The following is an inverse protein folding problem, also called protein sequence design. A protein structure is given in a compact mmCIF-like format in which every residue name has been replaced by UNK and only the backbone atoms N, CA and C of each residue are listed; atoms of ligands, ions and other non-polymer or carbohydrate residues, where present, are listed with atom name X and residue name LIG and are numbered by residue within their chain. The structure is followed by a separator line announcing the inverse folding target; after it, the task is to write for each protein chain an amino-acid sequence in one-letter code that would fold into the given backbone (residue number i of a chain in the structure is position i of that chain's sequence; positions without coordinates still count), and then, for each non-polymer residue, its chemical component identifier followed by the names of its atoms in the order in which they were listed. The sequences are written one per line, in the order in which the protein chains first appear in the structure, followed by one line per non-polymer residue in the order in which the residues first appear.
data_IF_834287113084
#
_entry.id   IF_834287113084
#
_cell.length_a   1.000
_cell.length_b   1.000
_cell.length_c   1.000
_cell.angle_alpha   90.00
_cell.angle_beta   90.00
_cell.angle_gamma   90.00
#
_symmetry.space_group_name_H-M   'P 1'
#
loop_
_entity.id
_entity.type
_entity.pdbx_description
1 polymer ?
#
# COMPACT_ATOMS: atom_id res chain seq x y z
N UNK A 1 18.76 -15.06 16.06
CA UNK A 1 17.71 -14.67 16.76
C UNK A 1 17.80 -13.91 18.95
N UNK A 2 17.76 -12.77 19.06
CA UNK A 2 18.05 -12.08 19.76
C UNK A 2 16.36 -11.77 20.49
N UNK A 3 16.09 -11.73 22.03
CA UNK A 3 15.16 -10.83 22.92
C UNK A 3 14.82 -11.74 24.15
N UNK A 4 13.71 -11.80 24.29
CA UNK A 4 13.29 -12.19 25.92
C UNK A 4 11.96 -13.73 26.37
N UNK A 5 11.56 -14.60 26.62
CA UNK A 5 11.21 -15.13 27.05
C UNK A 5 10.83 -15.88 28.46
N UNK A 6 9.57 -15.32 28.88
CA UNK A 6 9.32 -15.30 29.89
C UNK A 6 8.36 -15.99 30.63
N UNK A 7 8.07 -17.08 29.33
CA UNK A 7 7.23 -17.61 29.16
C UNK A 7 7.93 -19.14 29.58
N UNK A 8 8.92 -19.61 28.94
CA UNK A 8 9.70 -20.48 29.06
C UNK A 8 10.63 -20.63 30.44
N UNK A 9 11.07 -18.96 30.67
CA UNK A 9 11.84 -18.50 32.03
C UNK A 9 13.14 -19.38 32.21
N UNK A 10 14.19 -19.93 30.94
CA UNK A 10 14.97 -21.10 31.38
C UNK A 10 16.08 -19.90 31.90
N UNK A 11 16.21 -18.75 31.55
CA UNK A 11 16.95 -18.00 32.22
C UNK A 11 17.03 -16.50 33.10
N UNK A 12 17.40 -16.46 34.25
CA UNK A 12 16.95 -15.41 35.02
C UNK A 12 16.74 -13.51 34.45
N UNK A 13 15.74 -13.36 34.38
CA UNK A 13 15.21 -12.32 33.43
C UNK A 13 16.39 -11.12 33.48
N UNK A 14 16.64 -10.80 34.56
CA UNK A 14 17.82 -9.48 34.01
C UNK A 14 18.83 -9.87 33.29
N UNK A 15 19.17 -11.49 33.55
CA UNK A 15 20.47 -11.59 32.13
C UNK A 15 19.88 -12.39 30.86
N UNK A 16 19.05 -12.24 30.62
CA UNK A 16 17.80 -12.34 29.22
C UNK A 16 17.97 -10.47 29.00
N UNK A 17 17.75 -9.44 29.60
CA UNK A 17 17.49 -8.40 29.43
C UNK A 17 18.64 -7.82 29.42
N UNK A 18 20.18 -8.23 29.71
CA UNK A 18 21.59 -8.04 29.76
C UNK A 18 22.20 -8.25 28.49
N UNK A 19 21.74 -9.89 27.67
CA UNK A 19 22.49 -10.25 26.91
C UNK A 19 21.51 -9.64 25.95
N UNK A 20 20.21 -9.40 25.70
CA UNK A 20 20.09 -8.74 24.60
C UNK A 20 19.93 -7.30 24.49
N UNK A 21 19.62 -6.10 25.49
CA UNK A 21 20.97 -5.44 25.31
C UNK A 21 22.37 -5.21 24.61
N UNK A 22 23.02 -6.18 24.86
CA UNK A 22 24.11 -5.92 24.31
C UNK A 22 24.20 -6.82 22.87
N UNK A 23 23.62 -7.13 22.90
CA UNK A 23 23.19 -8.30 21.16
C UNK A 23 22.75 -7.19 20.53
N UNK A 24 21.91 -6.27 21.05
CA UNK A 24 21.22 -4.98 20.27
C UNK A 24 22.64 -3.82 20.14
N UNK A 25 22.96 -3.60 20.96
CA UNK A 25 23.93 -2.47 21.04
C UNK A 25 25.34 -3.04 19.52
N UNK A 26 25.96 -4.44 19.99
CA UNK A 26 26.82 -5.35 18.52
C UNK A 26 26.07 -5.06 17.04
N UNK A 27 24.41 -5.76 17.25
CA UNK A 27 23.71 -5.17 15.87
C UNK A 27 24.06 -3.22 15.52
N UNK A 28 23.47 -2.61 16.21
CA UNK A 28 23.72 -1.45 15.34
C UNK A 28 25.27 -0.62 15.16
N UNK A 29 26.45 -1.86 15.89
CA UNK A 29 27.92 -1.37 15.69
C UNK A 29 28.40 -2.00 14.28
N UNK A 30 27.37 -2.81 14.22
CA UNK A 30 27.91 -3.74 12.64
C UNK A 30 26.56 -3.56 10.99
N UNK A 31 25.62 -2.50 11.47
CA UNK A 31 24.38 -2.06 10.79
C UNK A 31 23.87 -3.30 10.25
N UNK A 32 23.64 -4.25 11.40
CA UNK A 32 22.96 -5.44 10.56
C UNK A 32 21.18 -5.64 11.58
N UNK A 33 20.49 -6.06 10.55
CA UNK A 33 19.21 -6.26 10.73
C UNK A 33 19.06 -7.25 12.16
N UNK A 34 18.18 -7.22 13.36
CA UNK A 34 17.79 -8.16 14.16
C UNK A 34 16.21 -8.67 14.02
N UNK A 35 16.57 -10.03 14.51
CA UNK A 35 15.71 -11.07 14.75
C UNK A 35 14.97 -11.22 16.07
N UNK A 36 13.95 -10.28 16.59
CA UNK A 36 13.79 -10.54 18.08
C UNK A 36 12.68 -11.46 18.38
N UNK A 37 12.53 -12.42 19.30
CA UNK A 37 12.09 -13.31 20.13
C UNK A 37 11.40 -12.58 21.12
N UNK A 38 9.97 -12.49 21.31
CA UNK A 38 9.18 -11.96 22.35
C UNK A 38 7.80 -12.77 22.87
N UNK A 39 8.14 -13.20 23.88
CA UNK A 39 7.11 -14.14 24.12
C UNK A 39 6.62 -13.77 26.12
N UNK A 40 5.38 -13.28 26.28
CA UNK A 40 4.97 -12.65 27.69
C UNK A 40 5.73 -11.87 28.04
N UNK A 41 6.45 -10.99 27.13
CA UNK A 41 7.68 -10.11 27.55
C UNK A 41 7.41 -8.76 26.88
N UNK A 42 6.49 -8.41 26.69
CA UNK A 42 5.61 -7.21 25.73
C UNK A 42 6.69 -5.58 26.38
N UNK A 43 6.30 -5.63 26.97
CA UNK A 43 6.61 -4.11 28.03
C UNK A 43 8.16 -4.09 27.83
N UNK A 44 9.14 -5.15 28.40
CA UNK A 44 10.50 -4.92 28.51
C UNK A 44 11.09 -5.28 27.17
N UNK A 45 10.78 -5.90 26.27
CA UNK A 45 11.03 -5.98 25.47
C UNK A 45 10.79 -4.71 24.16
N UNK A 46 9.83 -4.08 24.27
CA UNK A 46 9.17 -2.63 23.36
C UNK A 46 10.56 -1.70 24.29
N UNK A 47 10.50 -1.63 25.42
CA UNK A 47 11.16 -0.24 26.26
C UNK A 47 12.59 -0.43 25.77
N UNK A 48 14.02 -1.93 26.00
CA UNK A 48 14.91 -2.32 25.55
C UNK A 48 14.85 -1.90 23.52
N UNK A 49 14.14 -2.10 22.85
CA UNK A 49 14.22 -1.61 21.71
C UNK A 49 14.54 -0.24 21.56
N UNK A 50 13.74 0.09 22.49
CA UNK A 50 13.39 1.96 22.16
C UNK A 50 14.17 2.31 22.68
N UNK A 51 14.69 2.21 23.54
CA UNK A 51 16.27 2.35 24.09
C UNK A 51 17.72 1.94 23.63
N UNK A 52 17.48 1.10 22.52
CA UNK A 52 18.82 1.38 21.82
C UNK A 52 18.89 1.52 20.67
N UNK A 53 17.84 2.30 20.00
CA UNK A 53 17.39 3.16 18.66
C UNK A 53 18.20 2.40 17.45
N UNK A 54 17.61 1.12 17.07
CA UNK A 54 17.57 0.11 16.18
C UNK A 54 16.27 0.49 15.89
N UNK A 55 16.41 0.61 14.16
CA UNK A 55 15.39 0.72 13.47
C UNK A 55 15.22 -0.67 12.16
N UNK A 56 16.09 -1.51 12.34
CA UNK A 56 16.18 -2.69 11.28
C UNK A 56 15.94 -3.85 11.96
N UNK A 57 14.37 -4.57 11.90
CA UNK A 57 14.44 -5.92 12.81
C UNK A 57 13.42 -6.57 12.03
N UNK A 58 13.17 -7.17 12.80
CA UNK A 58 11.30 -8.08 13.01
C UNK A 58 11.01 -8.86 13.79
N UNK A 59 9.98 -8.88 14.62
CA UNK A 59 9.55 -9.21 15.57
C UNK A 59 8.61 -10.58 14.64
N UNK A 60 9.74 -11.60 15.23
CA UNK A 60 9.56 -13.06 14.42
C UNK A 60 8.53 -13.61 15.43
N UNK A 61 7.91 -14.43 14.48
CA UNK A 61 6.81 -15.62 15.38
C UNK A 61 5.91 -14.43 16.12
N UNK A 62 5.43 -13.21 15.45
CA UNK A 62 4.51 -12.49 16.55
C UNK A 62 3.63 -12.85 16.97
N UNK A 63 3.31 -12.90 18.26
CA UNK A 63 2.66 -13.85 19.34
C UNK A 63 1.53 -12.21 20.40
N UNK A 64 2.39 -11.27 20.21
CA UNK A 64 1.91 -9.85 20.49
C UNK A 64 0.20 -9.28 20.31
N UNK A 65 -0.03 -8.34 20.64
CA UNK A 65 -1.02 -7.55 20.00
C UNK A 65 -1.36 -6.27 19.38
N UNK A 66 -2.21 -5.68 18.76
CA UNK A 66 -1.87 -5.00 18.07
C UNK A 66 -1.13 -3.28 18.75
N UNK A 67 -1.40 -3.25 19.80
CA UNK A 67 -0.28 -2.07 20.57
C UNK A 67 1.00 -2.70 20.61
N UNK A 68 1.43 -3.67 21.06
CA UNK A 68 2.85 -4.53 20.70
C UNK A 68 3.18 -3.77 18.68
N UNK A 69 2.33 -4.76 17.93
CA UNK A 69 2.40 -4.38 16.69
C UNK A 69 2.73 -2.98 16.02
N UNK A 70 2.00 -1.95 16.35
CA UNK A 70 1.84 -0.31 15.91
C UNK A 70 3.09 0.09 16.98
N UNK A 71 3.32 -0.11 18.16
CA UNK A 71 4.63 0.29 18.47
C UNK A 71 6.03 -0.15 17.79
N UNK A 72 5.85 -1.22 17.52
CA UNK A 72 7.30 -2.09 16.98
C UNK A 72 7.36 -1.31 15.51
N UNK A 73 6.70 -1.31 14.65
CA UNK A 73 6.06 -0.65 13.05
C UNK A 73 6.60 1.23 13.37
N UNK A 74 6.12 1.42 14.49
CA UNK A 74 6.46 2.52 14.68
C UNK A 74 7.93 3.04 14.65
N UNK A 75 8.66 2.00 15.25
CA UNK A 75 10.19 1.79 15.52
C UNK A 75 10.57 1.10 14.28
N UNK A 76 10.15 0.90 13.31
CA UNK A 76 10.72 0.80 12.15
C UNK A 76 10.76 -1.12 11.73
N UNK A 77 10.24 -1.81 12.82
CA UNK A 77 10.20 -3.32 13.02
C UNK A 77 9.04 -3.74 12.06
N UNK A 78 9.21 -5.12 11.62
CA UNK A 78 8.50 -5.67 10.61
C UNK A 78 7.93 -6.75 11.80
N UNK A 79 6.54 -7.57 11.03
CA UNK A 79 6.17 -8.58 11.81
C UNK A 79 6.12 -9.70 11.47
N UNK A 80 6.24 -10.73 11.57
CA UNK A 80 6.24 -12.07 11.19
C UNK A 80 5.39 -12.69 11.70
N UNK A 81 4.43 -13.31 10.56
CA UNK A 81 2.99 -14.28 10.72
C UNK A 81 3.65 -15.58 10.34
N UNK A 82 3.39 -16.28 11.52
CA UNK A 82 3.77 -18.07 10.94
C UNK A 82 2.43 -18.64 11.30
N UNK A 83 3.12 -20.39 10.79
CA UNK A 83 1.49 -21.27 11.09
C UNK A 83 0.15 -21.10 11.76
N UNK A 84 0.27 -20.43 12.56
CA UNK A 84 -1.02 -20.22 13.26
C UNK A 84 -2.06 -19.67 12.93
N UNK A 85 -1.70 -18.57 12.20
CA UNK A 85 -2.71 -17.93 11.08
C UNK A 85 -3.69 -18.65 10.55
N UNK A 86 -3.24 -19.83 10.10
CA UNK A 86 -4.37 -21.00 9.54
C UNK A 86 -5.50 -21.42 10.52
N UNK A 87 -5.07 -21.40 11.63
CA UNK A 87 -6.26 -21.98 12.20
C UNK A 87 -7.00 -21.08 13.18
N UNK A 88 -8.27 -21.48 12.82
CA UNK A 88 -9.47 -21.06 12.70
C UNK A 88 -9.70 -20.04 13.99
N UNK A 89 -9.31 -21.02 15.43
CA UNK A 89 -9.26 -20.31 16.30
C UNK A 89 -8.19 -19.29 17.21
N UNK A 90 -7.18 -19.30 16.21
CA UNK A 90 -6.08 -18.61 16.55
C UNK A 90 -6.51 -16.81 15.98
N UNK A 91 -7.24 -16.17 16.70
CA UNK A 91 -8.13 -14.95 16.98
C UNK A 91 -6.53 -13.80 16.61
N UNK A 92 -6.42 -13.73 17.53
CA UNK A 92 -4.74 -12.48 17.32
C UNK A 92 -4.14 -12.82 15.78
N UNK A 93 -3.58 -13.89 15.66
CA UNK A 93 -2.90 -13.67 14.31
C UNK A 93 -3.41 -13.65 13.21
N UNK A 94 -4.73 -13.75 13.11
CA UNK A 94 -5.19 -13.43 12.28
C UNK A 94 -5.98 -11.72 11.72
N UNK A 95 -6.09 -11.33 13.05
CA UNK A 95 -6.68 -10.01 13.32
C UNK A 95 -5.19 -8.79 13.12
N UNK A 96 -4.21 -9.35 13.46
CA UNK A 96 -2.95 -8.75 13.07
C UNK A 96 -2.30 -8.90 11.55
N UNK A 97 -2.78 -10.28 11.06
CA UNK A 97 -2.08 -10.45 9.69
C UNK A 97 -3.24 -10.04 8.74
N UNK A 98 -4.63 -9.62 9.44
CA UNK A 98 -5.33 -8.52 8.30
C UNK A 98 -5.13 -7.67 8.32
N UNK A 99 -5.01 -6.42 9.95
CA UNK A 99 -4.54 -5.22 9.60
C UNK A 99 -3.52 -4.83 9.52
N UNK A 100 -2.48 -5.07 9.92
CA UNK A 100 -1.02 -4.40 9.82
C UNK A 100 -1.01 -4.00 8.15
N UNK A 101 -0.26 -2.72 7.89
CA UNK A 101 0.72 -2.26 6.66
C UNK A 101 1.11 -3.59 5.64
N UNK A 102 0.93 -3.48 4.71
CA UNK A 102 1.66 -4.30 3.55
C UNK A 102 2.81 -4.38 3.54
N UNK A 103 3.97 -3.01 3.99
CA UNK A 103 5.24 -2.77 4.22
C UNK A 103 5.82 -3.43 5.22
N UNK A 104 4.78 -3.81 6.42
CA UNK A 104 5.90 -4.43 7.24
C UNK A 104 5.44 -5.76 7.52
N UNK A 105 4.55 -6.27 6.74
CA UNK A 105 4.24 -8.33 6.93
C UNK A 105 5.30 -9.01 6.69
N UNK A 106 6.05 -9.97 7.02
CA UNK A 106 6.36 -10.45 7.09
C UNK A 106 5.77 -11.88 7.07
N UNK A 107 6.08 -13.19 6.68
CA UNK A 107 5.91 -14.49 6.64
C UNK A 107 6.94 -15.77 6.86
N UNK A 108 6.70 -16.39 7.69
CA UNK A 108 7.54 -17.40 7.96
C UNK A 108 6.55 -18.86 8.54
N UNK A 109 7.81 -19.74 8.55
CA UNK A 109 7.18 -21.07 8.94
C UNK A 109 7.35 -21.51 10.24
N UNK A 110 8.62 -21.07 10.83
CA UNK A 110 9.46 -21.42 12.53
C UNK A 110 9.01 -23.12 12.08
N UNK A 111 9.89 -23.57 11.34
CA UNK A 111 10.23 -25.03 11.18
C UNK A 111 11.13 -25.53 12.00
N UNK A 112 11.23 -26.44 13.08
CA UNK A 112 10.25 -27.56 12.42
C UNK A 112 9.00 -27.25 13.43
N UNK A 113 8.54 -25.88 14.17
CA UNK A 113 7.80 -25.83 15.18
C UNK A 113 5.91 -25.57 14.20
N UNK A 114 5.08 -25.37 15.08
CA UNK A 114 3.89 -24.31 14.40
C UNK A 114 3.59 -24.78 12.68
N UNK A 115 3.33 -25.75 12.71
CA UNK A 115 3.11 -27.01 11.50
C UNK A 115 1.22 -25.92 11.00
N UNK A 116 1.19 -25.40 9.78
CA UNK A 116 -0.37 -24.98 9.41
C UNK A 116 -1.35 -26.21 9.43
N UNK A 117 -2.62 -25.42 9.10
CA UNK A 117 -3.62 -26.42 8.16
C UNK A 117 -3.33 -26.39 6.71
N UNK A 118 -3.40 -27.59 6.40
CA UNK A 118 -3.96 -28.51 6.76
C UNK A 118 -3.14 -30.19 7.52
N UNK A 119 -1.42 -29.57 7.41
CA UNK A 119 -0.56 -30.56 8.05
C UNK A 119 -0.28 -30.33 9.17
N UNK A 120 -1.67 -29.95 10.77
CA UNK A 120 -0.91 -29.87 11.85
C UNK A 120 -1.18 -31.23 12.29
N UNK A 121 -0.02 -31.74 13.15
CA UNK A 121 -0.08 -32.95 14.04
C UNK A 121 1.48 -33.67 13.34
N UNK A 122 1.72 -33.02 12.35
CA UNK A 122 3.32 -33.60 11.49
C UNK A 122 4.05 -32.59 11.85
N UNK A 123 5.64 -32.67 11.81
CA UNK A 123 6.67 -31.85 11.57
C UNK A 123 6.50 -30.95 10.40
N UNK A 124 6.63 -29.45 10.44
CA UNK A 124 6.75 -28.50 9.55
C UNK A 124 8.04 -28.52 8.89
N UNK A 125 7.67 -27.65 8.09
CA UNK A 125 8.60 -27.77 7.13
C UNK A 125 8.41 -25.58 5.71
N UNK A 126 9.47 -25.46 5.36
CA UNK A 126 9.47 -24.76 4.44
C UNK A 126 8.72 -24.64 3.34
N UNK A 127 8.43 -25.62 2.53
CA UNK A 127 7.09 -25.90 1.62
C UNK A 127 6.13 -25.57 2.01
N UNK A 128 5.75 -25.50 3.38
CA UNK A 128 4.28 -25.30 3.79
C UNK A 128 3.86 -23.80 4.17
N UNK A 129 5.22 -23.05 3.75
CA UNK A 129 4.86 -21.51 3.73
C UNK A 129 3.81 -20.70 2.79
N UNK A 130 3.33 -21.64 1.88
CA UNK A 130 2.26 -21.11 0.92
C UNK A 130 0.83 -21.39 1.58
N UNK A 131 0.79 -21.82 2.85
CA UNK A 131 -0.55 -22.27 3.63
C UNK A 131 -0.33 -21.00 4.67
N UNK A 132 0.59 -20.39 4.98
CA UNK A 132 0.47 -19.25 5.46
C UNK A 132 0.26 -18.21 4.71
N UNK A 133 0.90 -18.09 3.75
CA UNK A 133 0.55 -17.14 2.78
C UNK A 133 -0.49 -17.35 2.03
N UNK A 134 -1.73 -18.17 2.08
CA UNK A 134 -2.94 -18.59 1.91
C UNK A 134 -4.13 -18.21 2.45
N UNK A 135 -3.69 -18.65 3.81
CA UNK A 135 -4.47 -17.81 4.27
C UNK A 135 -4.36 -16.14 4.61
N UNK A 136 -3.50 -15.85 4.36
CA UNK A 136 -3.19 -14.27 4.82
C UNK A 136 -3.78 -13.74 3.73
N UNK A 137 -3.74 -14.25 2.21
CA UNK A 137 -4.54 -13.83 1.32
C UNK A 137 -6.00 -14.03 1.20
N UNK A 138 -6.82 -15.04 1.76
CA UNK A 138 -8.24 -15.03 2.19
C UNK A 138 -8.39 -13.85 3.37
N UNK A 139 -7.89 -13.68 4.62
CA UNK A 139 -8.13 -13.02 5.17
C UNK A 139 -8.20 -11.56 4.83
N UNK A 140 -7.52 -11.08 4.08
CA UNK A 140 -7.14 -9.75 3.39
C UNK A 140 -8.07 -9.57 1.64
N UNK A 141 -8.61 -10.71 1.27
CA UNK A 141 -8.96 -10.20 0.27
C UNK A 141 -8.53 -9.66 -1.14
N UNK A 142 -7.06 -10.73 -1.11
CA UNK A 142 -6.12 -10.07 -2.15
C UNK A 142 -5.88 -11.94 -2.87
N UNK A 143 -4.65 -11.56 -3.75
CA UNK A 143 -4.19 -12.81 -4.49
C UNK A 143 -2.85 -13.46 -3.20
N UNK A 144 -2.82 -14.97 -3.66
CA UNK A 144 -1.82 -15.30 -3.08
C UNK A 144 -0.59 -14.87 -3.87
N UNK A 145 -0.10 -14.45 -5.13
CA UNK A 145 0.67 -13.46 -5.80
C UNK A 145 1.22 -12.06 -4.96
N UNK A 146 -0.24 -10.98 -5.03
CA UNK A 146 -0.04 -10.00 -3.68
C UNK A 146 0.78 -10.28 -2.54
N UNK A 147 0.21 -11.36 -1.64
CA UNK A 147 1.02 -11.67 -0.56
C UNK A 147 2.57 -12.13 -0.74
N UNK A 148 2.75 -13.11 -1.47
CA UNK A 148 3.95 -13.79 -2.14
C UNK A 148 5.16 -12.29 -2.57
N UNK A 149 4.59 -11.38 -3.50
CA UNK A 149 5.38 -10.67 -3.89
C UNK A 149 5.71 -9.41 -2.78
N UNK A 150 4.84 -8.92 -1.85
CA UNK A 150 4.85 -8.06 -0.65
C UNK A 150 5.99 -8.46 0.10
N UNK A 151 5.55 -9.48 0.47
CA UNK A 151 6.20 -10.58 1.88
C UNK A 151 7.90 -10.68 1.45
N UNK A 152 8.05 -10.62 0.11
CA UNK A 152 9.43 -10.99 -0.57
C UNK A 152 10.01 -9.80 -1.18
N UNK A 153 9.67 -8.92 -1.15
CA UNK A 153 10.11 -7.23 -1.66
C UNK A 153 10.61 -6.85 0.18
N UNK A 154 9.82 -7.02 1.37
CA UNK A 154 9.89 -6.93 2.64
C UNK A 154 11.15 -7.46 2.99
N UNK A 155 11.12 -8.76 3.01
CA UNK A 155 12.30 -9.29 3.35
C UNK A 155 13.85 -9.36 2.36
N UNK A 156 13.74 -9.20 1.35
CA UNK A 156 15.00 -8.76 0.67
C UNK A 156 15.17 -7.25 1.35
N UNK A 157 14.51 -6.02 1.80
CA UNK A 157 14.49 -4.88 2.18
C UNK A 157 15.46 -5.04 3.79
N UNK A 158 14.89 -5.81 4.16
CA UNK A 158 15.30 -6.09 5.57
C UNK A 158 16.77 -6.87 5.95
N UNK A 159 16.53 -7.77 5.34
CA UNK A 159 17.69 -8.68 5.04
C UNK A 159 19.16 -8.54 3.94
N UNK A 160 18.60 -7.08 3.28
CA UNK A 160 19.47 -7.15 2.47
C UNK A 160 20.03 -8.27 1.13
N UNK A 161 19.14 -9.37 0.75
CA UNK A 161 19.50 -10.41 0.13
C UNK A 161 18.72 -10.11 -1.14
N UNK A 162 19.09 -10.50 -2.09
CA UNK A 162 18.43 -10.80 -3.65
C UNK A 162 18.15 -9.35 -3.76
N UNK A 163 18.09 -9.32 -5.53
CA UNK A 163 18.31 -8.67 -6.33
C UNK A 163 16.35 -7.51 -5.99
N UNK A 164 16.88 -6.69 -5.63
CA UNK A 164 14.95 -5.24 -5.50
C UNK A 164 14.55 -5.02 -7.21
N UNK A 165 13.66 -4.92 -7.22
CA UNK A 165 12.91 -4.42 -8.69
C UNK A 165 13.56 -2.87 -8.86
N UNK A 166 14.01 -2.39 -9.23
CA UNK A 166 15.00 -0.72 -9.72
C UNK A 166 14.29 -0.34 -10.45
N UNK A 167 13.69 -0.74 -11.29
CA UNK A 167 12.80 0.05 -12.52
C UNK A 167 11.37 -0.35 -12.30
N UNK A 168 10.95 1.03 -12.27
CA UNK A 168 9.56 1.67 -12.71
C UNK A 168 8.76 0.65 -13.71
N UNK A 169 7.62 0.11 -13.44
CA UNK A 169 6.72 -0.77 -13.79
C UNK A 169 5.78 0.69 -14.73
N UNK A 170 5.21 0.11 -15.47
CA UNK A 170 4.24 0.64 -16.39
C UNK A 170 3.06 0.51 -16.27
N UNK A 171 3.13 -0.40 -16.45
CA UNK A 171 1.55 -1.43 -15.87
C UNK A 171 1.43 -2.60 -14.44
N UNK A 172 0.79 -2.77 -13.49
CA UNK A 172 0.91 -3.58 -12.48
C UNK A 172 -0.43 -3.66 -12.32
N UNK A 173 -0.76 -5.05 -11.89
CA UNK A 173 -1.79 -5.70 -11.33
C UNK A 173 -1.83 -5.33 -9.48
N UNK A 174 -3.30 -5.15 -9.41
CA UNK A 174 -3.57 -5.51 -7.79
C UNK A 174 -5.20 -5.96 -7.55
N UNK A 175 -4.88 -7.40 -7.22
CA UNK A 175 -6.10 -7.76 -7.44
C UNK A 175 -6.50 -7.97 -8.77
N UNK A 176 -7.77 -7.83 -8.84
CA UNK A 176 -8.29 -7.64 -10.52
C UNK A 176 -8.23 -6.72 -11.57
N UNK A 177 -8.04 -5.94 -11.10
CA UNK A 177 -8.02 -4.38 -11.74
C UNK A 177 -6.37 -4.55 -12.53
N UNK A 178 -5.81 -3.48 -13.48
CA UNK A 178 -4.24 -3.19 -14.25
C UNK A 178 -4.52 -1.56 -13.99
N UNK A 179 -3.39 -1.37 -13.50
CA UNK A 179 -3.24 -0.30 -12.79
C UNK A 179 -2.02 0.19 -14.04
N UNK A 180 -2.00 1.73 -14.84
CA UNK A 180 -1.18 2.21 -15.59
C UNK A 180 -0.44 3.55 -14.94
N UNK A 181 0.76 3.09 -14.57
CA UNK A 181 2.10 3.90 -14.44
C UNK A 181 2.37 4.81 -15.79
N UNK A 182 2.02 5.68 -16.23
CA UNK A 182 2.14 6.73 -17.28
C UNK A 182 3.10 7.82 -17.15
N UNK A 183 3.14 8.65 -15.83
CA UNK A 183 3.63 9.82 -15.41
C UNK A 183 3.95 9.95 -13.94
N UNK A 184 5.44 10.15 -13.69
CA UNK A 184 6.01 10.44 -12.54
C UNK A 184 5.35 12.03 -11.93
N UNK A 185 4.93 13.18 -12.77
CA UNK A 185 4.92 14.42 -13.09
C UNK A 185 3.54 14.49 -12.42
N UNK A 186 3.18 15.33 -11.48
CA UNK A 186 1.99 15.47 -10.85
C UNK A 186 1.75 17.27 -10.87
N UNK A 187 0.79 17.93 -10.96
CA UNK A 187 0.28 19.52 -10.69
C UNK A 187 0.04 19.38 -9.09
N UNK A 188 0.04 18.44 -8.32
CA UNK A 188 -0.43 18.88 -6.75
C UNK A 188 1.02 18.19 -6.49
N UNK A 189 1.45 18.72 -4.97
CA UNK A 189 2.67 18.71 -4.24
C UNK A 189 2.07 18.02 -2.89
N UNK A 190 1.66 17.18 -2.62
CA UNK A 190 0.83 16.80 -1.61
C UNK A 190 0.85 16.54 -0.42
N UNK A 191 1.06 16.77 0.36
CA UNK A 191 1.66 16.22 2.59
C UNK A 191 2.14 15.18 2.42
N UNK A 192 1.01 14.30 1.87
CA UNK A 192 0.98 13.01 1.98
C UNK A 192 1.06 11.92 1.14
N UNK A 193 2.19 12.63 -0.48
CA UNK A 193 2.05 11.81 -1.81
C UNK A 193 3.09 10.66 -1.03
N UNK A 194 2.68 9.45 -1.39
CA UNK A 194 3.44 8.40 -1.78
C UNK A 194 5.18 8.41 -2.19
N UNK A 195 4.78 9.51 -3.05
CA UNK A 195 5.65 9.28 -4.50
C UNK A 195 7.13 10.23 -3.64
N UNK A 196 6.76 11.06 -2.84
CA UNK A 196 7.49 11.88 -1.54
C UNK A 196 8.55 10.34 -0.75
N UNK A 197 8.05 9.52 -0.67
CA UNK A 197 8.37 8.50 0.55
C UNK A 197 9.02 7.05 0.23
N UNK A 198 8.39 7.24 -0.88
CA UNK A 198 9.02 5.61 -1.18
C UNK A 198 8.76 5.77 -2.69
N UNK A 199 9.48 4.66 -3.67
CA UNK A 199 9.04 4.34 -4.96
C UNK A 199 8.16 3.46 -5.16
N UNK A 200 8.32 2.36 -3.86
CA UNK A 200 7.22 1.08 -4.14
C UNK A 200 5.47 1.54 -3.42
N UNK A 201 4.94 0.84 -3.93
CA UNK A 201 3.39 0.82 -3.60
C UNK A 201 3.07 -0.63 -4.18
N UNK A 202 2.27 -1.59 -2.87
CA UNK A 202 2.02 -2.82 -2.99
C UNK A 202 3.26 -4.09 -3.90
N UNK A 203 4.17 -3.56 -2.85
CA UNK A 203 5.68 -4.42 -3.83
C UNK A 203 5.69 -4.07 -5.39
N UNK A 204 5.32 -3.23 -5.88
CA UNK A 204 5.40 -2.93 -7.31
C UNK A 204 7.04 -1.53 -7.27
N UNK A 205 7.56 -1.20 -8.28
CA UNK A 205 8.36 -0.14 -8.40
C UNK A 205 7.70 0.70 -9.24
N UNK A 206 7.49 1.86 -8.63
CA UNK A 206 6.15 2.86 -9.72
C UNK A 206 7.16 4.01 -10.06
N UNK A 207 8.49 4.23 -10.00
CA UNK A 207 9.50 5.57 -10.16
C UNK A 207 9.95 4.86 -11.04
N UNK A 208 9.08 5.67 -12.63
CA UNK A 208 9.78 5.80 -14.27
C UNK A 208 10.88 6.05 -14.32
N UNK A 209 11.44 5.65 -14.99
CA UNK A 209 12.98 6.33 -15.81
C UNK A 209 12.56 6.88 -16.78
N UNK A 210 11.52 6.75 -17.72
CA UNK A 210 11.17 7.75 -18.58
C UNK A 210 9.71 7.65 -19.00
N UNK A 211 8.90 8.72 -19.14
CA UNK A 211 7.79 8.67 -19.81
C UNK A 211 7.61 7.44 -20.63
N UNK A 212 6.56 6.27 -20.97
CA UNK A 212 6.28 5.65 -21.49
C UNK A 212 5.42 6.10 -22.88
N UNK A 213 5.75 5.18 -24.11
CA UNK A 213 4.88 5.58 -25.04
C UNK A 213 3.72 4.66 -25.54
N UNK A 214 2.73 5.51 -26.08
CA UNK A 214 1.68 4.48 -26.42
C UNK A 214 1.64 2.81 -26.20
N UNK A 215 2.32 3.07 -27.51
CA UNK A 215 2.78 1.10 -27.63
C UNK A 215 2.92 0.43 -26.82
N UNK A 216 4.09 1.02 -25.67
CA UNK A 216 4.47 0.62 -24.51
C UNK A 216 3.76 0.16 -23.73
N UNK A 217 2.37 1.09 -23.44
CA UNK A 217 1.29 0.99 -23.04
C UNK A 217 0.38 -0.14 -22.69
N UNK A 218 0.45 0.24 -24.21
CA UNK A 218 -0.66 -1.34 -24.82
C UNK A 218 0.47 -3.13 -24.83
N UNK A 219 1.52 -2.89 -25.13
CA UNK A 219 2.33 -4.10 -24.72
C UNK A 219 1.73 -4.45 -23.53
N UNK A 220 2.16 -3.78 -22.51
CA UNK A 220 2.25 -3.93 -21.19
C UNK A 220 0.51 -4.23 -20.74
N UNK A 221 -0.42 -4.05 -21.17
CA UNK A 221 -1.49 -4.36 -21.10
C UNK A 221 -2.11 -5.61 -21.24
N UNK A 222 -1.37 -5.85 -22.60
CA UNK A 222 -1.77 -7.50 -23.39
C UNK A 222 -3.29 -7.22 -23.68
N UNK A 223 -4.11 -8.77 -23.29
CA UNK A 223 -5.28 -8.27 -23.25
C UNK A 223 -5.96 -7.77 -22.34
N UNK A 224 -7.07 -6.66 -22.25
CA UNK A 224 -7.67 -6.01 -21.52
C UNK A 224 -8.80 -6.87 -20.90
N UNK A 225 -9.38 -7.40 -21.40
CA UNK A 225 -10.64 -7.80 -21.22
C UNK A 225 -10.56 -9.06 -19.85
N UNK A 226 -9.13 -9.78 -19.95
CA UNK A 226 -9.37 -10.19 -18.89
C UNK A 226 -9.22 -9.39 -17.19
N UNK A 227 -9.27 -8.15 -17.75
CA UNK A 227 -9.34 -7.27 -16.25
C UNK A 227 -11.01 -6.73 -15.76
N UNK A 228 -11.38 -6.78 -14.38
CA UNK A 228 -12.57 -5.88 -14.07
C UNK A 228 -12.43 -4.50 -15.08
N UNK A 229 -10.87 -3.75 -14.69
CA UNK A 229 -10.67 -2.26 -15.81
C UNK A 229 -9.27 -2.61 -15.18
N UNK A 230 -9.61 -1.30 -16.46
CA UNK A 230 -7.87 -0.85 -16.63
C UNK A 230 -7.68 0.77 -15.88
N UNK A 231 -7.20 0.75 -15.12
CA UNK A 231 -7.00 2.21 -14.49
C UNK A 231 -5.47 3.43 -14.57
N UNK A 232 -6.01 4.09 -15.13
CA UNK A 232 -4.93 5.20 -14.66
C UNK A 232 -4.99 6.01 -13.51
N UNK A 233 -3.80 5.06 -13.58
CA UNK A 233 -2.97 5.77 -11.48
C UNK A 233 -2.26 5.08 -11.66
N UNK A 234 -1.07 6.21 -11.24
CA UNK A 234 -0.02 5.82 -10.88
C UNK A 234 1.02 6.89 -9.79
N UNK A 235 2.07 6.74 -9.83
CA UNK A 235 3.04 8.09 -8.90
C UNK A 235 2.17 9.85 -9.71
N UNK A 236 1.80 10.19 -10.46
CA UNK A 236 1.53 11.48 -11.57
C UNK A 236 0.07 11.62 -11.58
N UNK A 237 -0.12 12.49 -11.99
CA UNK A 237 -1.30 12.76 -12.67
C UNK A 237 -1.80 12.57 -14.13
N UNK A 238 -2.19 11.54 -14.50
CA UNK A 238 -2.45 10.95 -15.99
C UNK A 238 -2.66 11.35 -16.78
N UNK A 239 -3.69 12.68 -16.69
CA UNK A 239 -4.06 13.84 -17.38
C UNK A 239 -3.30 14.91 -17.76
N UNK A 240 -2.06 15.04 -17.31
CA UNK A 240 -1.02 15.85 -17.94
C UNK A 240 -0.62 14.76 -19.37
N UNK A 241 -0.80 13.42 -19.37
CA UNK A 241 -0.86 13.25 -21.07
C UNK A 241 -2.19 12.67 -21.55
N UNK A 242 -2.75 13.76 -21.91
CA UNK A 242 -3.94 13.60 -22.21
C UNK A 242 -4.41 12.63 -23.44
N UNK A 243 -4.05 12.97 -24.44
CA UNK A 243 -3.42 12.42 -25.90
C UNK A 243 -2.73 11.25 -25.88
N UNK A 244 -2.23 10.48 -25.00
CA UNK A 244 -1.99 9.00 -24.71
C UNK A 244 -3.25 8.21 -24.19
N UNK A 245 -4.16 9.06 -22.82
CA UNK A 245 -4.86 8.54 -22.20
C UNK A 245 -6.25 8.41 -23.20
N UNK A 246 -5.79 9.28 -24.46
CA UNK A 246 -7.24 8.95 -25.55
C UNK A 246 -6.86 7.75 -26.30
N UNK A 247 -5.91 7.89 -26.73
CA UNK A 247 -4.97 6.91 -27.35
C UNK A 247 -5.57 5.10 -26.84
N UNK A 248 -4.62 5.35 -25.58
CA UNK A 248 -4.84 3.63 -24.82
C UNK A 248 -6.13 3.59 -24.37
N UNK A 249 -7.14 4.55 -23.84
CA UNK A 249 -8.41 4.26 -23.51
C UNK A 249 -9.39 3.85 -24.77
N UNK A 250 -9.13 4.35 -25.88
CA UNK A 250 -9.73 3.98 -27.05
C UNK A 250 -9.55 2.88 -27.11
N UNK A 251 -8.25 2.49 -27.22
CA UNK A 251 -8.08 1.09 -28.07
C UNK A 251 -8.52 0.04 -26.89
N UNK A 252 -7.92 0.47 -25.55
CA UNK A 252 -9.05 -1.18 -24.32
C UNK A 252 -10.15 -0.84 -24.57
N UNK A 253 -11.15 -0.02 -24.97
CA UNK A 253 -12.38 0.06 -25.09
C UNK A 253 -12.78 -0.66 -26.56
N UNK A 254 -11.74 -0.72 -27.45
CA UNK A 254 -12.06 -1.56 -28.56
C UNK A 254 -11.52 -2.92 -28.59
N UNK A 255 -10.88 -3.77 -27.85
CA UNK A 255 -10.54 -4.92 -26.89
C UNK A 255 -11.20 -5.10 -25.49
N UNK A 256 -12.50 -5.11 -25.48
CA UNK A 256 -13.56 -5.10 -24.60
C UNK A 256 -13.38 -4.84 -23.05
N UNK A 257 -12.05 -3.97 -22.95
CA UNK A 257 -11.86 -3.65 -21.36
C UNK A 257 -12.89 -2.34 -21.33
N UNK A 258 -12.72 -2.06 -20.15
CA UNK A 258 -13.20 -1.06 -18.83
C UNK A 258 -12.48 -0.26 -18.47
N UNK A 259 -12.28 1.21 -18.92
CA UNK A 259 -11.44 2.62 -18.34
C UNK A 259 -11.66 3.02 -17.08
N UNK A 260 -10.89 3.05 -16.02
CA UNK A 260 -11.10 4.51 -15.54
C UNK A 260 -9.86 4.81 -14.86
N UNK A 261 -10.27 6.44 -14.95
CA UNK A 261 -9.47 7.63 -15.08
C UNK A 261 -9.38 7.90 -13.52
N UNK A 262 -7.86 7.64 -12.55
CA UNK A 262 -7.92 8.73 -11.23
C UNK A 262 -7.18 9.95 -11.22
N UNK A 263 -7.55 10.99 -10.64
CA UNK A 263 -7.10 12.18 -11.31
C UNK A 263 -6.98 13.17 -9.62
N UNK A 264 -6.77 13.80 -9.61
CA UNK A 264 -6.01 15.08 -9.05
C UNK A 264 -7.13 16.33 -9.39
N UNK A 265 -7.95 16.08 -10.47
CA UNK A 265 -8.78 16.50 -11.12
C UNK A 265 -8.71 18.15 -11.73
N UNK A 266 -7.16 18.25 -12.06
CA UNK A 266 -7.04 19.42 -12.51
C UNK A 266 -6.67 19.20 -14.21
N UNK A 267 -7.74 18.65 -14.88
CA UNK A 267 -7.76 17.92 -16.26
C UNK A 267 -7.75 19.31 -17.23
N UNK A 268 -9.32 20.40 -16.87
CA UNK A 268 -9.25 21.72 -17.90
C UNK A 268 -8.32 22.06 -17.46
N UNK A 269 -7.78 22.76 -16.12
CA UNK A 269 -6.48 23.11 -15.64
C UNK A 269 -5.27 23.16 -16.07
N UNK A 270 -5.37 22.56 -16.57
CA UNK A 270 -4.24 21.75 -17.45
C UNK A 270 -3.90 21.83 -18.94
N UNK A 271 -5.05 21.94 -19.53
CA UNK A 271 -5.27 21.87 -20.81
C UNK A 271 -5.75 23.58 -21.43
N UNK A 272 -6.11 24.49 -20.40
CA UNK A 272 -6.95 25.64 -20.66
C UNK A 272 -8.17 25.40 -21.01
N UNK A 273 -9.01 24.47 -21.14
CA UNK A 273 -10.24 23.98 -21.92
C UNK A 273 -10.96 22.50 -21.30
N UNK A 274 -12.24 22.63 -21.39
CA UNK A 274 -12.96 21.50 -21.46
C UNK A 274 -12.97 20.29 -21.97
N UNK A 275 -12.12 19.35 -21.29
CA UNK A 275 -11.68 17.64 -21.67
C UNK A 275 -12.47 17.04 -21.77
N UNK A 276 -13.47 17.10 -20.54
CA UNK A 276 -14.68 16.18 -20.49
C UNK A 276 -15.78 14.97 -21.39
N UNK A 277 -15.70 16.33 -22.78
CA UNK A 277 -16.13 16.02 -23.76
C UNK A 277 -15.24 14.98 -24.72
N UNK A 278 -14.49 14.95 -24.86
CA UNK A 278 -13.11 14.28 -25.17
C UNK A 278 -13.15 13.10 -24.75
N UNK A 279 -13.45 12.45 -23.04
CA UNK A 279 -13.12 11.54 -22.79
C UNK A 279 -14.64 10.68 -22.75
N UNK A 280 -15.49 11.03 -23.46
CA UNK A 280 -16.94 10.53 -23.61
C UNK A 280 -17.13 9.41 -24.69
N UNK A 281 -17.42 8.05 -23.89
CA UNK A 281 -17.33 7.11 -24.96
C UNK A 281 -15.65 6.36 -24.39
N UNK A 282 -15.16 6.49 -24.18
CA UNK A 282 -13.55 6.04 -24.22
C UNK A 282 -13.00 5.88 -22.54
N UNK A 283 -14.24 6.30 -21.75
CA UNK A 283 -13.91 6.31 -20.26
C UNK A 283 -14.96 6.27 -20.01
N UNK A 284 -15.43 4.79 -18.50
CA UNK A 284 -16.38 4.53 -18.16
C UNK A 284 -16.68 5.17 -16.84
N UNK A 285 -15.14 5.34 -16.24
CA UNK A 285 -15.43 6.12 -14.72
C UNK A 285 -14.32 7.10 -14.65
N UNK A 286 -14.79 7.85 -13.79
CA UNK A 286 -13.68 8.79 -12.71
C UNK A 286 -13.80 8.79 -11.72
N UNK A 287 -12.32 8.64 -10.53
CA UNK A 287 -11.79 8.88 -9.66
C UNK A 287 -11.63 10.12 -9.31
N UNK A 288 -12.30 11.18 -8.61
CA UNK A 288 -11.49 12.75 -8.94
C UNK A 288 -10.98 12.77 -7.04
N UNK A 289 -9.69 13.10 -6.49
CA UNK A 289 -8.83 13.28 -5.70
C UNK A 289 -9.60 15.03 -4.91
N UNK A 290 -10.60 14.77 -4.43
CA UNK A 290 -10.83 16.03 -3.98
C UNK A 290 -10.04 16.36 -2.41
N UNK A 291 -9.88 15.73 -1.33
CA UNK A 291 -9.06 15.50 -0.48
C UNK A 291 -8.73 16.54 0.85
N UNK A 292 -9.29 17.40 1.00
CA UNK A 292 -10.21 18.82 1.37
C UNK A 292 -11.41 19.21 1.28
N UNK A 293 -12.17 20.04 2.45
CA UNK A 293 -13.22 20.20 2.39
C UNK A 293 -13.65 21.79 2.11
N UNK A 294 -12.03 22.42 1.98
CA UNK A 294 -12.57 24.34 1.26
C UNK A 294 -11.00 24.26 0.78
N UNK A 295 -10.59 25.60 0.23
CA UNK A 295 -9.89 25.51 -0.94
C UNK A 295 -8.85 26.03 0.39
N UNK A 296 -8.50 26.66 1.42
CA UNK A 296 -7.64 27.28 2.36
C UNK A 296 -6.90 25.29 2.64
N UNK A 297 -7.68 24.72 3.11
CA UNK A 297 -7.47 22.96 3.35
C UNK A 297 -6.88 22.55 2.32
N UNK A 298 -7.44 22.44 1.14
CA UNK A 298 -6.48 22.43 -0.30
C UNK A 298 -5.19 22.58 -0.36
N UNK A 299 -5.35 24.02 -0.44
CA UNK A 299 -4.12 24.70 -0.72
C UNK A 299 -2.76 24.32 0.01
N UNK A 300 -3.07 23.74 1.18
CA UNK A 300 -2.20 23.37 2.55
C UNK A 300 -1.77 22.14 2.46
N UNK A 301 -2.67 20.96 1.91
CA UNK A 301 -2.84 19.72 1.53
C UNK A 301 -2.00 19.53 0.51
N UNK A 302 -3.12 19.80 -0.25
CA UNK A 302 -2.21 19.24 -1.75
C UNK A 302 -1.21 20.08 -2.60
N UNK A 303 -1.21 21.61 -1.82
CA UNK A 303 -0.36 21.98 -2.61
C UNK A 303 -0.11 22.52 -4.56
N UNK A 304 -1.45 22.99 -4.78
CA UNK A 304 -1.54 22.74 -6.44
C UNK A 304 -0.74 23.59 -7.18
N UNK A 305 -0.55 23.57 -8.05
CA UNK A 305 1.09 24.21 -9.14
C UNK A 305 -0.19 25.39 -9.71
N UNK A 306 -1.65 25.58 -9.23
CA UNK A 306 -2.82 26.89 -9.75
C UNK A 306 -3.03 27.17 -8.93
N UNK A 307 -3.67 28.89 -8.80
CA UNK A 307 -4.62 29.38 -8.25
C UNK A 307 -5.56 28.88 -8.51
N UNK A 308 -6.82 28.71 -7.41
CA UNK A 308 -7.94 28.62 -7.53
C UNK A 308 -8.51 27.22 -8.13
N UNK A 309 -7.73 26.49 -7.62
CA UNK A 309 -7.66 24.83 -8.02
C UNK A 309 -8.85 23.84 -7.48
N UNK A 310 -8.99 24.66 -5.84
CA UNK A 310 -9.86 23.94 -5.85
C UNK A 310 -11.85 24.25 -6.12
N UNK A 311 -11.62 25.49 -6.55
CA UNK A 311 -13.19 26.12 -7.40
C UNK A 311 -12.93 25.01 -8.21
N UNK A 312 -12.15 24.97 -9.36
CA UNK A 312 -12.12 24.65 -10.82
C UNK A 312 -12.32 22.58 -10.08
N UNK A 313 -11.76 22.31 -9.40
CA UNK A 313 -12.04 20.82 -8.99
C UNK A 313 -13.18 20.38 -9.04
N UNK A 314 -13.95 21.48 -8.17
CA UNK A 314 -15.41 21.48 -8.26
C UNK A 314 -16.39 21.64 -9.20
N UNK A 315 -15.87 22.58 -9.99
CA UNK A 315 -16.11 22.26 -11.43
C UNK A 315 -15.94 21.40 -12.59
N UNK A 316 -14.90 20.85 -12.47
CA UNK A 316 -14.55 19.79 -13.13
C UNK A 316 -15.25 18.60 -12.85
N UNK A 317 -15.74 18.12 -11.34
CA UNK A 317 -16.71 17.33 -10.62
C UNK A 317 -18.49 17.52 -11.18
N UNK A 318 -18.65 18.68 -11.42
CA UNK A 318 -19.92 19.00 -11.78
C UNK A 318 -19.99 18.87 -13.30
N UNK A 319 -19.33 19.53 -14.07
CA UNK A 319 -19.49 18.77 -15.47
C UNK A 319 -18.71 17.35 -16.10
N UNK A 320 -17.88 16.64 -15.17
CA UNK A 320 -17.67 15.22 -15.66
C UNK A 320 -19.00 14.55 -15.45
N UNK A 321 -20.02 14.86 -14.99
CA UNK A 321 -21.54 14.30 -14.86
C UNK A 321 -22.16 13.85 -16.20
N UNK A 322 -21.92 15.15 -16.92
CA UNK A 322 -22.18 15.38 -18.29
C UNK A 322 -22.29 14.37 -19.37
N UNK A 323 -20.88 13.99 -19.09
CA UNK A 323 -19.66 13.26 -20.29
C UNK A 323 -19.29 11.78 -19.82
N UNK A 324 -19.41 11.21 -18.16
CA UNK A 324 -18.69 10.46 -17.74
C UNK A 324 -20.00 9.81 -17.07
N UNK A 325 -20.24 8.36 -17.43
CA UNK A 325 -21.64 7.32 -16.53
C UNK A 325 -21.05 7.86 -15.02
N UNK A 326 -19.86 7.06 -14.50
CA UNK A 326 -19.88 7.04 -13.06
C UNK A 326 -18.27 8.35 -12.85
N UNK A 327 -18.96 8.95 -11.87
CA UNK A 327 -18.31 10.08 -11.57
C UNK A 327 -18.17 9.93 -9.70
N UNK A 328 -16.70 9.86 -8.89
CA UNK A 328 -16.84 9.60 -7.97
C UNK A 328 -15.73 11.03 -6.95
N UNK A 329 -15.55 10.86 -5.83
CA UNK A 329 -14.99 11.63 -5.16
C UNK A 329 -14.58 11.01 -4.19
N UNK A 330 -12.72 11.42 -4.00
CA UNK A 330 -12.42 10.57 -2.88
C UNK A 330 -11.45 11.43 -1.99
N UNK A 331 -11.80 11.26 -0.68
CA UNK A 331 -10.39 11.90 0.10
C UNK A 331 -9.81 10.81 1.30
N UNK A 332 -8.68 11.45 1.61
CA UNK A 332 -7.51 10.31 2.47
C UNK A 332 -7.51 11.08 3.49
N UNK A 333 -8.18 10.43 4.68
CA UNK A 333 -8.00 10.46 6.14
C UNK A 333 -7.18 10.94 6.76
N UNK A 334 -6.98 12.65 6.92
CA UNK A 334 -5.96 13.68 7.60
C UNK A 334 -6.13 14.24 8.62
N UNK A 335 -5.32 14.60 8.98
CA UNK A 335 -5.65 15.70 10.16
C UNK A 335 -6.36 17.14 9.77
N UNK A 336 -6.84 17.54 10.38
CA UNK A 336 -6.96 18.51 9.67
C UNK A 336 -8.04 18.84 8.71
N UNK A 337 -8.38 17.31 7.95
CA UNK A 337 -9.27 17.47 6.60
C UNK A 337 -10.66 16.49 7.61
N UNK A 338 -11.74 17.50 7.61
CA UNK A 338 -13.36 17.27 7.59
C UNK A 338 -13.52 16.06 6.26
N UNK A 339 -13.79 14.97 6.90
CA UNK A 339 -14.27 13.70 6.27
C UNK A 339 -15.87 14.58 5.55
N UNK A 340 -16.46 14.43 6.46
CA UNK A 340 -17.94 14.82 6.76
C UNK A 340 -18.58 15.92 5.94
N UNK A 341 -17.55 16.94 6.19
CA UNK A 341 -18.08 18.78 4.70
C UNK A 341 -17.35 17.69 3.39
N UNK A 342 -16.22 16.90 3.77
CA UNK A 342 -16.34 16.64 2.22
C UNK A 342 -17.04 15.91 1.46
N UNK A 343 -17.63 14.78 2.52
CA UNK A 343 -19.18 14.00 1.94
C UNK A 343 -20.13 14.93 1.47
N UNK A 344 -21.07 15.65 2.12
CA UNK A 344 -21.50 16.53 1.90
C UNK A 344 -21.65 17.65 0.49
N UNK A 345 -19.99 17.91 -0.03
CA UNK A 345 -20.00 17.95 -1.28
C UNK A 345 -20.23 16.97 -2.04
N UNK A 346 -19.87 16.17 -2.16
CA UNK A 346 -20.12 15.02 -2.93
C UNK A 346 -21.70 14.89 -3.08
N UNK A 347 -22.24 14.72 -2.20
CA UNK A 347 -23.85 14.90 -1.47
C UNK A 347 -24.65 15.74 -2.59
N UNK A 348 -24.23 17.15 -2.22
CA UNK A 348 -24.17 18.22 -2.94
C UNK A 348 -24.35 18.59 -4.38
N UNK A 349 -23.11 17.79 -4.99
CA UNK A 349 -22.60 17.38 -6.70
C UNK A 349 -23.33 16.08 -7.05
N UNK A 350 -24.09 15.37 -6.11
CA UNK A 350 -24.97 14.32 -6.30
C UNK A 350 -23.86 13.15 -7.05
N UNK A 351 -22.62 12.95 -6.43
CA UNK A 351 -21.74 11.86 -6.86
C UNK A 351 -21.36 10.96 -6.05
N UNK A 352 -20.77 9.83 -6.66
CA UNK A 352 -20.62 8.83 -5.59
C UNK A 352 -19.36 9.51 -4.22
N UNK A 353 -19.26 9.04 -3.24
CA UNK A 353 -17.97 9.04 -2.16
C UNK A 353 -17.41 8.34 -1.38
N UNK A 354 -16.20 7.74 -1.56
CA UNK A 354 -14.92 6.85 -0.93
C UNK A 354 -13.98 7.69 -0.15
N UNK A 355 -13.88 7.29 0.97
CA UNK A 355 -13.03 7.62 2.13
C UNK A 355 -11.59 6.58 1.32
N UNK A 356 -10.76 7.34 1.92
CA UNK A 356 -8.87 6.05 1.96
C UNK A 356 -8.41 6.38 2.97
N UNK A 357 -8.33 5.25 3.95
CA UNK A 357 -7.17 5.47 5.04
C UNK A 357 -6.00 5.99 4.55
N UNK A 358 -5.39 6.92 5.65
CA UNK A 358 -3.72 7.35 5.18
C UNK A 358 -3.17 6.46 5.52
N UNK A 359 -2.09 5.81 4.39
CA UNK A 359 -0.75 5.37 4.36
C UNK A 359 -1.96 3.42 3.75
N UNK A 360 -2.97 3.33 3.28
CA UNK A 360 -3.55 2.78 2.76
C UNK A 360 -4.20 2.79 1.12
N UNK A 361 -2.48 2.93 1.07
CA UNK A 361 -2.62 2.60 -1.14
C UNK A 361 -3.19 1.57 -1.81
N UNK A 362 -4.36 1.80 -2.63
CA UNK A 362 -4.57 0.45 -3.39
C UNK A 362 -5.68 0.24 -2.97
#
# INVERSE_FOLDING_TARGET
EIGLDYHYDYSPREIQKGVFMKQLQLAKELNLPVIIHSREAKKDTLEIIRQSGINKGVLHCFSGDMDMAEKAMAMGFYISIAGPVTFKNAKTPREIAKAIPDDYLLIETDAPYLTPEPFRGKRNEPSYLVQTARAISELRGVTIEDVARITTLNAKRLFKIGQMPEKGVIAYKIRDNLYLNITNRCTNKCSFCIRFHTDYVKGHNLRLEREPSEDEVKKEIGDPSQYKEVVFCGYGEPLLRLDLVKGVATWIKQNNGKVRINTNGHGNLIHGRNILPELKGIVDSISISLDAHDEETYNKKCRPAFQNAFEEIINFIKEAKKFIPEVRITVVTLEGVDVEKCRKIAEDLGVEFRVREFDVVG
#
